data_IF_920670850520
#
_entry.id   IF_920670850520
#
_cell.length_a   1.000
_cell.length_b   1.000
_cell.length_c   1.000
_cell.angle_alpha   90.00
_cell.angle_beta   90.00
_cell.angle_gamma   90.00
#
_symmetry.space_group_name_H-M   'P 1'
#
loop_
_entity.id
_entity.type
_entity.pdbx_description
1 polymer ?
#
# COMPACT_ATOMS: atom_id res chain seq x y z
N UNK A 1 -1.60 25.82 -39.37
CA UNK A 1 -2.41 25.75 -38.30
C UNK A 1 -2.03 24.54 -37.55
N UNK A 2 -1.43 25.37 -36.36
CA UNK A 2 -0.74 23.90 -35.08
C UNK A 2 -2.05 23.68 -34.30
N UNK A 3 -2.52 22.71 -34.40
CA UNK A 3 -3.48 21.89 -33.44
C UNK A 3 -3.12 21.81 -32.45
N UNK A 4 -4.14 22.56 -31.76
CA UNK A 4 -3.18 22.30 -29.53
C UNK A 4 -3.78 20.95 -29.31
N UNK A 5 -2.47 20.25 -28.91
CA UNK A 5 -3.10 18.64 -28.20
C UNK A 5 -3.69 18.98 -27.13
N UNK A 6 -4.90 18.40 -26.93
CA UNK A 6 -5.69 18.19 -25.83
C UNK A 6 -4.51 17.55 -24.63
N UNK A 7 -4.43 18.63 -23.67
CA UNK A 7 -3.71 18.17 -22.35
C UNK A 7 -4.32 16.69 -22.01
N UNK A 8 -4.10 15.47 -21.81
CA UNK A 8 -4.51 14.20 -21.20
C UNK A 8 -5.39 14.49 -19.94
N UNK A 9 -6.59 14.16 -19.65
CA UNK A 9 -7.19 14.70 -18.12
C UNK A 9 -6.56 13.93 -16.78
N UNK A 10 -6.09 14.76 -16.46
CA UNK A 10 -5.37 14.58 -15.25
C UNK A 10 -5.99 13.16 -14.18
N UNK A 11 -5.50 11.76 -14.09
CA UNK A 11 -6.03 10.85 -13.40
C UNK A 11 -6.18 11.08 -11.90
N UNK A 12 -7.21 11.59 -11.32
CA UNK A 12 -7.67 12.11 -10.37
C UNK A 12 -7.76 10.61 -9.51
N UNK A 13 -6.56 10.37 -8.87
CA UNK A 13 -6.46 9.20 -7.64
C UNK A 13 -7.90 9.22 -6.97
N UNK A 14 -9.01 8.15 -6.86
CA UNK A 14 -9.55 8.33 -5.98
C UNK A 14 -9.82 6.68 -5.06
N UNK A 15 -9.87 7.77 -3.78
CA UNK A 15 -9.70 6.36 -2.77
C UNK A 15 -10.62 6.12 -2.21
N UNK A 16 -11.04 5.15 -2.45
CA UNK A 16 -12.37 3.93 -1.90
C UNK A 16 -12.31 3.57 -0.21
N UNK A 17 -13.25 3.07 0.20
CA UNK A 17 -13.66 2.05 1.04
C UNK A 17 -12.50 1.01 1.07
N UNK A 18 -12.72 0.47 0.05
CA UNK A 18 -11.42 -0.47 -0.12
C UNK A 18 -10.06 -0.44 0.34
N UNK A 19 -9.32 0.89 -0.32
CA UNK A 19 -8.19 1.39 -0.25
C UNK A 19 -7.98 2.00 1.39
N UNK A 20 -8.82 1.86 1.96
CA UNK A 20 -8.58 2.01 3.41
C UNK A 20 -8.75 0.60 4.47
N UNK A 21 -9.35 -0.22 4.14
CA UNK A 21 -9.07 -1.42 4.31
C UNK A 21 -7.65 -2.02 4.36
N UNK A 22 -7.02 -1.93 2.96
CA UNK A 22 -5.88 -2.13 2.80
C UNK A 22 -4.84 -1.33 3.61
N UNK A 23 -5.15 0.16 4.12
CA UNK A 23 -4.20 0.46 4.20
C UNK A 23 -4.11 0.61 5.56
N UNK A 24 -5.47 -0.05 6.09
CA UNK A 24 -5.14 -0.28 7.45
C UNK A 24 -4.94 -1.70 7.89
N UNK A 25 -5.13 -2.89 6.91
CA UNK A 25 -4.13 -4.07 7.41
C UNK A 25 -2.81 -4.06 6.83
N UNK A 26 -2.49 -3.41 6.40
CA UNK A 26 -1.11 -2.74 5.72
C UNK A 26 -0.15 -2.67 6.91
N UNK A 27 -0.80 -1.22 7.84
CA UNK A 27 -0.39 -0.85 8.63
C UNK A 27 -0.79 -1.65 10.20
N UNK A 28 -1.41 -2.24 10.22
CA UNK A 28 -1.30 -3.45 11.44
C UNK A 28 -0.51 -4.88 10.80
N UNK A 29 -0.02 -4.73 9.98
CA UNK A 29 0.44 -5.83 9.07
C UNK A 29 2.34 -5.44 9.52
N UNK A 30 2.65 -4.14 9.62
CA UNK A 30 3.91 -3.57 9.40
C UNK A 30 4.05 -3.62 10.86
N UNK A 31 3.50 -3.01 12.05
CA UNK A 31 3.58 -2.93 12.98
C UNK A 31 3.42 -4.23 14.33
N UNK A 32 2.48 -5.05 13.58
CA UNK A 32 2.92 -6.56 14.48
C UNK A 32 4.16 -7.12 13.45
N UNK A 33 4.58 -6.82 12.69
CA UNK A 33 6.05 -7.21 12.08
C UNK A 33 6.72 -7.04 12.99
N UNK A 34 7.13 -5.47 12.86
CA UNK A 34 8.14 -5.00 13.70
C UNK A 34 8.13 -5.32 15.10
N UNK A 35 6.88 -5.61 15.49
CA UNK A 35 6.99 -5.92 17.51
C UNK A 35 7.38 -7.55 17.15
N UNK A 36 7.17 -8.14 17.11
CA UNK A 36 7.57 -9.56 16.30
C UNK A 36 9.32 -9.61 16.16
N UNK A 37 9.79 -8.97 15.43
CA UNK A 37 11.22 -8.58 15.02
C UNK A 37 12.07 -8.30 16.28
N UNK A 38 11.19 -7.20 16.66
CA UNK A 38 11.51 -7.12 18.55
C UNK A 38 11.84 -8.12 19.18
N UNK A 39 10.87 -9.11 19.10
CA UNK A 39 10.98 -10.38 20.19
C UNK A 39 12.01 -11.21 19.65
N UNK A 40 12.85 -10.98 18.32
CA UNK A 40 13.94 -12.09 17.79
C UNK A 40 13.19 -13.32 16.97
N UNK A 41 11.92 -12.80 15.82
CA UNK A 41 11.05 -13.51 15.02
C UNK A 41 11.82 -13.31 13.68
N UNK A 42 12.64 -14.14 13.31
CA UNK A 42 12.97 -14.23 12.02
C UNK A 42 12.57 -14.99 10.62
N UNK A 43 11.03 -15.30 11.09
CA UNK A 43 10.69 -16.18 9.98
C UNK A 43 8.89 -15.18 9.93
N UNK A 44 7.99 -15.25 11.16
CA UNK A 44 6.94 -14.33 10.99
C UNK A 44 6.96 -12.82 10.85
N UNK A 45 8.34 -12.42 11.44
CA UNK A 45 8.35 -10.91 11.01
C UNK A 45 8.17 -10.20 9.68
N UNK A 46 9.58 -10.89 8.88
CA UNK A 46 9.50 -10.51 7.47
C UNK A 46 8.35 -11.11 6.44
N UNK A 47 8.04 -12.41 7.15
CA UNK A 47 6.60 -12.24 6.24
C UNK A 47 5.41 -11.05 6.37
N UNK A 48 5.46 -10.80 7.45
CA UNK A 48 4.48 -9.83 7.60
C UNK A 48 4.94 -8.58 7.14
N UNK A 49 6.16 -8.21 7.42
CA UNK A 49 7.09 -6.84 6.41
C UNK A 49 6.65 -6.88 4.74
N UNK A 50 6.80 -7.89 4.73
CA UNK A 50 6.53 -8.07 2.61
C UNK A 50 5.61 -8.06 2.71
N UNK A 51 4.27 -8.48 3.16
CA UNK A 51 2.96 -8.76 3.24
C UNK A 51 2.44 -6.64 3.43
N UNK A 52 3.10 -6.57 4.30
CA UNK A 52 2.23 -4.58 4.46
C UNK A 52 3.18 -3.75 3.14
N UNK A 53 4.49 -4.33 3.19
CA UNK A 53 4.94 -3.51 2.22
C UNK A 53 5.09 -3.18 0.89
N UNK A 54 4.96 -4.76 0.55
CA UNK A 54 4.62 -5.18 -1.01
C UNK A 54 3.52 -5.54 -1.85
N UNK A 55 2.24 -5.62 -0.52
CA UNK A 55 1.41 -6.12 -1.45
C UNK A 55 0.14 -5.15 -0.67
N UNK A 56 0.20 -4.56 0.79
CA UNK A 56 -1.05 -4.38 1.13
C UNK A 56 -1.19 -2.76 0.87
N UNK A 57 0.17 -1.71 0.80
CA UNK A 57 0.09 -0.70 0.67
C UNK A 57 -0.13 -0.59 -0.69
N UNK A 58 0.78 -0.91 -1.87
CA UNK A 58 0.64 -0.81 -2.67
C UNK A 58 -0.91 -0.93 -3.37
N UNK A 59 -2.07 -1.87 -2.79
CA UNK A 59 -2.99 -2.16 -3.03
C UNK A 59 -4.20 -1.11 -2.35
N UNK A 60 -3.63 -0.83 -0.98
CA UNK A 60 -4.39 0.48 -0.75
C UNK A 60 -4.05 2.15 -1.62
N UNK A 61 -2.76 1.78 -2.63
CA UNK A 61 -2.89 3.47 -2.93
C UNK A 61 -3.94 2.58 -4.76
N UNK A 62 -3.63 1.54 -5.08
CA UNK A 62 -4.40 1.66 -6.74
C UNK A 62 -5.60 0.90 -6.55
N UNK A 63 -5.97 -0.28 -5.62
CA UNK A 63 -7.14 -0.82 -5.44
C UNK A 63 -8.59 -0.03 -5.71
#
# INVERSE_FOLDING_TARGET
MRKARKRGADPTLKFTRVNLWFALGGLAAIVAGYYLLGQGSVTLAPVLLVLGYVVLLPLAIIA
#
